data_IF_502135902895
#
_entry.id   IF_502135902895
#
_cell.length_a   1.000
_cell.length_b   1.000
_cell.length_c   1.000
_cell.angle_alpha   90.00
_cell.angle_beta   90.00
_cell.angle_gamma   90.00
#
_symmetry.space_group_name_H-M   'P 1'
#
loop_
_entity.id
_entity.type
_entity.pdbx_description
1 polymer ?
#
# COMPACT_ATOMS: atom_id res chain seq x y z
N UNK A 1 -25.14 -11.28 -15.57
CA UNK A 1 -24.43 -10.43 -15.88
C UNK A 1 -23.26 -10.98 -16.23
N UNK A 2 -22.91 -10.56 -17.64
CA UNK A 2 -21.48 -11.48 -18.08
C UNK A 2 -20.27 -11.24 -17.31
N UNK A 3 -19.60 -11.84 -17.00
CA UNK A 3 -18.41 -11.38 -16.60
C UNK A 3 -17.24 -11.30 -17.76
N UNK A 4 -17.13 -9.93 -18.00
CA UNK A 4 -16.06 -9.61 -19.08
C UNK A 4 -14.58 -9.78 -18.56
N UNK A 5 -13.99 -10.80 -18.98
CA UNK A 5 -12.72 -10.68 -18.82
C UNK A 5 -11.58 -8.94 -18.04
N UNK A 6 -11.30 -9.11 -17.40
CA UNK A 6 -10.37 -7.79 -17.06
C UNK A 6 -9.40 -7.91 -17.71
N UNK A 7 -8.94 -7.47 -18.77
CA UNK A 7 -7.24 -7.23 -19.21
C UNK A 7 -6.56 -6.75 -18.46
N UNK A 8 -5.36 -6.33 -18.31
CA UNK A 8 -4.23 -5.84 -18.44
C UNK A 8 -4.50 -4.35 -18.77
N UNK A 9 -4.49 -3.47 -17.93
CA UNK A 9 -4.69 -2.20 -17.81
C UNK A 9 -3.84 -1.68 -17.22
N UNK A 10 -3.40 0.18 -17.61
CA UNK A 10 -2.30 0.46 -17.73
C UNK A 10 -2.87 2.25 -17.81
N UNK A 11 -2.85 2.92 -16.95
CA UNK A 11 -3.00 4.51 -17.26
C UNK A 11 -4.43 4.61 -16.99
N UNK A 12 -4.82 5.87 -17.83
CA UNK A 12 -5.91 5.67 -18.06
C UNK A 12 -7.23 5.33 -17.89
N UNK A 13 -6.50 3.80 -18.52
CA UNK A 13 -7.61 3.15 -19.34
C UNK A 13 -8.02 2.26 -17.91
N UNK A 14 -7.38 2.31 -16.54
CA UNK A 14 -7.47 1.87 -15.86
C UNK A 14 -9.56 1.73 -15.15
N UNK A 15 -9.00 3.51 -15.28
CA UNK A 15 -10.89 4.28 -14.78
C UNK A 15 -11.58 4.40 -15.97
N UNK A 16 -11.75 3.88 -17.07
CA UNK A 16 -12.87 3.17 -17.71
C UNK A 16 -13.40 1.72 -17.69
N UNK A 17 -12.76 0.99 -16.96
CA UNK A 17 -12.87 -0.70 -16.53
C UNK A 17 -14.14 -0.31 -15.46
N UNK A 18 -15.18 -1.14 -15.73
CA UNK A 18 -16.33 -1.77 -15.47
C UNK A 18 -16.16 -2.81 -14.11
N UNK A 19 -15.30 -2.00 -13.06
CA UNK A 19 -14.79 -2.59 -11.51
C UNK A 19 -14.45 -1.50 -10.87
N UNK A 20 -15.14 -2.02 -9.21
CA UNK A 20 -14.85 -0.81 -8.33
C UNK A 20 -13.29 -0.55 -8.12
N UNK A 21 -12.56 0.27 -7.93
CA UNK A 21 -11.39 1.13 -7.97
C UNK A 21 -11.39 1.87 -7.01
N UNK A 22 -10.49 2.11 -5.97
CA UNK A 22 -10.39 3.28 -4.98
C UNK A 22 -10.55 4.31 -5.94
N UNK A 23 -11.81 5.62 -4.76
CA UNK A 23 -12.45 5.52 -3.58
C UNK A 23 -13.49 4.85 -3.57
N UNK A 24 -13.50 4.25 -4.72
CA UNK A 24 -15.24 3.47 -4.62
C UNK A 24 -15.16 2.29 -3.87
N UNK A 25 -16.49 2.39 -3.19
CA UNK A 25 -16.39 0.90 -2.34
C UNK A 25 -16.26 -0.01 -2.91
N UNK A 26 -15.27 -0.69 -2.50
CA UNK A 26 -15.04 -2.72 -2.78
C UNK A 26 -15.81 -3.40 -2.33
N UNK A 27 -15.93 -4.46 -3.11
CA UNK A 27 -16.75 -5.77 -2.08
C UNK A 27 -15.66 -6.16 -0.98
N UNK A 28 -16.09 -6.75 0.02
CA UNK A 28 -15.51 -6.98 1.04
C UNK A 28 -14.70 -8.63 0.84
N UNK A 29 -15.59 -9.31 -0.02
CA UNK A 29 -15.08 -10.30 -0.77
C UNK A 29 -15.06 -10.47 -1.90
N UNK A 30 -14.66 -11.10 -2.31
CA UNK A 30 -14.17 -11.41 -4.44
C UNK A 30 -13.89 -12.69 -4.33
N UNK A 31 -14.49 -13.77 -4.77
CA UNK A 31 -13.76 -15.15 -5.68
C UNK A 31 -13.35 -15.81 -4.27
N UNK A 32 -13.84 -16.02 -3.03
CA UNK A 32 -13.38 -16.53 -2.21
C UNK A 32 -12.49 -15.55 -1.21
N UNK A 33 -11.79 -15.16 -1.70
CA UNK A 33 -11.05 -14.02 -1.09
C UNK A 33 -11.40 -12.99 -0.18
N UNK A 34 -10.91 -12.61 0.76
CA UNK A 34 -11.23 -11.37 1.54
C UNK A 34 -10.57 -10.19 0.64
N UNK A 35 -10.82 -8.61 0.56
CA UNK A 35 -10.42 -7.52 -0.03
C UNK A 35 -9.18 -7.42 0.89
N UNK A 36 -7.78 -7.29 0.25
CA UNK A 36 -6.76 -6.75 0.52
C UNK A 36 -6.64 -5.30 0.03
N UNK A 37 -6.36 -4.69 0.44
CA UNK A 37 -5.68 -2.85 1.22
C UNK A 37 -4.20 -3.05 1.72
N UNK A 38 -3.21 -2.37 1.03
CA UNK A 38 -2.06 -1.89 1.73
C UNK A 38 -1.46 -0.71 0.60
N UNK A 39 -0.73 -0.02 1.84
CA UNK A 39 0.47 1.05 1.12
C UNK A 39 1.69 0.90 1.64
N UNK A 40 2.52 0.78 0.56
CA UNK A 40 3.89 0.45 0.95
C UNK A 40 5.01 1.63 0.42
N UNK A 41 5.77 1.95 1.19
CA UNK A 41 6.96 2.95 0.69
C UNK A 41 7.95 2.91 1.26
N UNK A 42 9.03 3.07 0.41
CA UNK A 42 10.42 2.48 0.31
C UNK A 42 11.23 3.73 0.17
N UNK A 43 12.40 3.71 0.84
CA UNK A 43 13.23 4.52 0.38
C UNK A 43 14.37 4.18 0.51
N UNK A 44 15.26 4.17 -0.32
CA UNK A 44 16.36 3.40 -1.06
C UNK A 44 17.72 4.64 -1.74
N UNK A 45 18.52 4.30 -0.67
CA UNK A 45 19.90 5.11 -0.84
C UNK A 45 21.21 4.32 -0.25
N UNK A 46 22.11 4.63 -1.33
CA UNK A 46 23.51 4.22 -0.37
C UNK A 46 23.43 4.04 0.69
N UNK A 47 23.19 4.92 1.60
CA UNK A 47 22.92 5.08 3.26
C UNK A 47 22.23 4.38 3.89
N UNK A 48 20.87 3.77 3.10
CA UNK A 48 19.98 2.88 3.54
C UNK A 48 18.79 2.16 2.58
N UNK A 49 18.39 1.04 3.08
CA UNK A 49 17.47 0.62 2.37
C UNK A 49 15.82 0.59 3.41
N UNK A 50 15.38 1.23 3.49
CA UNK A 50 14.32 1.35 4.63
C UNK A 50 12.98 0.93 3.86
N UNK A 51 11.57 0.14 4.23
CA UNK A 51 10.96 0.22 3.97
C UNK A 51 9.38 0.24 5.26
N UNK A 52 8.56 0.75 4.38
CA UNK A 52 6.49 0.87 5.81
C UNK A 52 6.12 -0.04 5.30
N UNK A 53 4.89 -0.74 5.98
CA UNK A 53 3.73 -1.56 5.19
C UNK A 53 3.12 -0.74 5.81
N UNK A 54 1.73 -0.79 5.10
CA UNK A 54 0.44 -0.88 6.28
C UNK A 54 -0.69 -1.66 5.25
N UNK A 55 -1.13 -2.84 6.10
CA UNK A 55 -1.93 -3.99 5.14
C UNK A 55 -3.56 -4.11 5.76
N UNK A 56 -4.55 -4.23 5.08
CA UNK A 56 -5.37 -4.87 5.80
C UNK A 56 -5.99 -6.14 5.27
N UNK A 57 -6.49 -7.11 5.70
CA UNK A 57 -6.52 -8.50 5.08
C UNK A 57 -8.12 -8.69 5.67
N UNK A 58 -9.03 -8.47 5.14
CA UNK A 58 -10.63 -7.87 5.68
C UNK A 58 -10.00 -7.37 6.69
N UNK A 59 -10.32 -7.78 8.21
CA UNK A 59 -10.80 -6.79 9.16
C UNK A 59 -9.28 -7.01 9.91
N UNK A 60 -8.09 -7.56 9.64
CA UNK A 60 -6.98 -8.00 9.97
C UNK A 60 -5.96 -6.83 9.53
N UNK A 61 -5.75 -5.63 10.34
CA UNK A 61 -4.19 -4.75 10.28
C UNK A 61 -3.30 -5.60 10.48
N UNK A 62 -2.20 -5.24 9.55
CA UNK A 62 -0.81 -5.86 10.26
C UNK A 62 -0.26 -4.61 9.32
N UNK A 63 0.74 -4.05 10.13
CA UNK A 63 1.80 -2.94 9.77
C UNK A 63 3.70 -4.07 10.33
N UNK A 64 4.16 -3.16 9.21
CA UNK A 64 5.38 -3.30 9.61
C UNK A 64 6.65 -2.29 8.90
N UNK A 65 7.75 -2.68 9.48
CA UNK A 65 8.83 -1.81 8.91
C UNK A 65 10.04 -2.09 9.29
N UNK A 66 11.13 -1.77 8.08
CA UNK A 66 12.52 -2.48 7.74
C UNK A 66 13.99 -1.61 7.78
N UNK A 67 15.20 -1.23 8.60
CA UNK A 67 15.47 -0.59 7.90
C UNK A 67 17.06 -1.42 7.25
N UNK A 68 17.85 -1.46 6.40
CA UNK A 68 18.78 -2.43 6.18
C UNK A 68 20.00 -1.14 6.01
N UNK A 69 21.24 -1.09 6.42
CA UNK A 69 22.34 -0.34 6.50
C UNK A 69 23.24 -0.79 5.83
N UNK A 70 24.24 0.01 5.16
CA UNK A 70 25.39 -1.03 3.97
C UNK A 70 26.32 -1.97 4.99
N UNK A 71 26.35 -1.77 6.11
CA UNK A 71 26.79 -3.15 7.30
C UNK A 71 26.76 -3.93 7.63
N UNK A 72 25.38 -4.77 6.80
CA UNK A 72 24.53 -5.71 7.13
C UNK A 72 23.58 -5.46 8.46
N UNK A 73 23.52 -4.69 9.04
CA UNK A 73 22.75 -3.94 10.17
C UNK A 73 21.43 -3.80 9.76
N UNK A 74 20.52 -5.18 9.84
CA UNK A 74 18.52 -5.15 9.77
C UNK A 74 17.99 -4.65 10.87
N UNK A 75 17.01 -3.55 11.05
CA UNK A 75 16.13 -3.04 12.18
C UNK A 75 14.87 -3.50 11.61
N UNK A 76 14.10 -4.21 12.37
CA UNK A 76 12.77 -4.55 11.87
C UNK A 76 11.72 -4.52 12.79
N UNK A 77 10.54 -4.28 12.31
CA UNK A 77 9.35 -4.56 13.40
C UNK A 77 7.69 -5.02 12.69
N UNK A 78 7.31 -5.95 12.57
CA UNK A 78 5.99 -6.70 12.42
C UNK A 78 4.43 -6.21 13.64
N UNK A 79 3.74 -5.77 13.93
CA UNK A 79 2.60 -5.50 14.47
C UNK A 79 1.03 -6.10 13.98
N UNK A 80 0.75 -6.48 14.58
CA UNK A 80 -0.65 -7.12 14.37
C UNK A 80 -1.33 -6.66 14.97
N UNK A 81 -2.49 -5.05 14.79
CA UNK A 81 -3.22 -4.02 15.68
C UNK A 81 -2.83 -2.59 15.86
N UNK A 82 -2.70 -1.99 16.78
CA UNK A 82 -2.19 -0.87 16.93
C UNK A 82 -1.13 -0.92 18.04
N UNK A 83 -0.96 -1.97 18.45
CA UNK A 83 1.07 -1.62 19.29
C UNK A 83 2.33 -1.98 18.46
N UNK A 84 2.80 -0.86 18.68
CA UNK A 84 4.28 -0.21 18.62
C UNK A 84 4.54 0.13 16.94
N UNK A 85 3.67 0.93 16.49
CA UNK A 85 3.38 1.85 15.14
C UNK A 85 2.44 2.50 14.98
N UNK A 86 2.87 3.83 15.10
CA UNK A 86 1.84 4.70 15.29
C UNK A 86 1.87 5.55 13.28
N UNK A 87 1.57 4.17 12.55
CA UNK A 87 1.47 5.51 10.96
C UNK A 87 -0.04 5.95 10.62
N UNK A 88 0.27 6.75 11.16
CA UNK A 88 -0.64 7.93 10.01
C UNK A 88 -0.47 7.87 8.70
N UNK A 89 -0.83 6.76 8.09
CA UNK A 89 -0.99 6.06 6.70
C UNK A 89 -2.76 6.69 5.90
N UNK A 90 -3.62 7.91 5.95
CA UNK A 90 -4.35 8.17 5.29
C UNK A 90 -4.85 7.23 4.19
N UNK A 91 -5.63 6.19 4.56
CA UNK A 91 -5.59 4.86 3.29
C UNK A 91 -6.42 6.04 1.88
N UNK A 92 -7.13 7.58 2.09
CA UNK A 92 -8.05 8.31 1.55
C UNK A 92 -6.86 9.13 0.57
N UNK A 93 -7.26 9.30 -0.46
CA UNK A 93 -6.97 10.48 -1.59
C UNK A 93 -6.36 11.11 -1.73
N UNK A 94 -5.06 11.17 -2.95
CA UNK A 94 -3.91 11.81 -2.74
C UNK A 94 -4.70 13.78 -2.52
N UNK A 95 -4.72 14.08 -1.39
CA UNK A 95 -4.67 15.02 -0.64
C UNK A 95 -3.16 16.14 -1.45
N UNK A 96 -3.79 17.60 -1.44
CA UNK A 96 -3.01 18.88 -1.59
C UNK A 96 -1.50 18.64 -0.63
N UNK A 97 -1.63 18.26 0.81
CA UNK A 97 -0.87 18.08 1.60
C UNK A 97 0.59 17.25 1.72
N UNK A 98 1.57 17.11 1.98
CA UNK A 98 2.47 15.67 2.16
C UNK A 98 1.78 15.14 3.03
N UNK A 99 1.91 13.85 3.03
CA UNK A 99 1.85 12.69 3.72
C UNK A 99 3.05 12.63 4.69
N UNK A 100 2.72 12.76 6.06
CA UNK A 100 3.80 12.31 7.20
C UNK A 100 3.74 11.03 7.43
N UNK A 101 4.82 10.16 7.33
CA UNK A 101 5.31 8.69 8.28
C UNK A 101 5.50 8.90 9.33
N UNK A 102 5.17 8.06 10.11
CA UNK A 102 5.95 7.85 11.52
C UNK A 102 6.08 6.53 11.75
N UNK A 103 6.92 5.89 12.49
CA UNK A 103 7.00 4.68 12.53
C UNK A 103 8.22 4.44 13.30
N UNK A 104 8.56 3.60 14.15
CA UNK A 104 9.40 3.24 15.50
C UNK A 104 9.24 2.21 16.48
N UNK A 105 10.10 1.41 16.58
CA UNK A 105 10.29 0.49 17.67
C UNK A 105 11.61 0.57 17.96
N UNK A 106 12.02 0.12 19.51
CA UNK A 106 13.38 -0.50 19.67
C UNK A 106 14.60 0.87 19.73
N UNK A 107 14.53 1.26 20.09
CA UNK A 107 14.64 2.65 19.58
C UNK A 107 15.25 3.11 18.31
N UNK A 108 14.29 2.89 17.34
CA UNK A 108 14.46 2.78 15.65
C UNK A 108 13.24 3.79 15.80
N UNK A 109 13.61 5.46 15.35
CA UNK A 109 12.44 6.43 14.72
C UNK A 109 12.73 6.45 13.77
N UNK A 110 11.55 7.23 12.45
CA UNK A 110 11.74 6.71 11.14
C UNK A 110 10.26 7.91 10.70
N UNK A 111 11.21 9.01 10.09
CA UNK A 111 9.63 10.20 10.15
C UNK A 111 9.94 10.54 8.47
N UNK A 112 9.27 10.34 7.77
CA UNK A 112 9.02 10.71 6.24
C UNK A 112 8.25 11.64 5.73
N UNK A 113 8.17 12.86 5.23
CA UNK A 113 7.60 13.35 4.42
C UNK A 113 7.12 13.10 2.76
N UNK A 114 6.06 12.97 2.13
CA UNK A 114 5.82 11.95 0.99
C UNK A 114 5.10 13.21 0.34
N UNK A 115 5.71 13.44 -1.07
CA UNK A 115 5.57 13.94 -2.15
C UNK A 115 4.18 13.36 -2.79
N UNK A 116 3.02 13.79 -2.75
CA UNK A 116 2.01 13.13 -3.70
C UNK A 116 1.91 13.34 -5.24
N UNK A 117 2.13 12.11 -5.98
CA UNK A 117 1.01 12.73 -7.16
C UNK A 117 0.28 11.79 -7.87
N UNK A 118 -0.39 12.51 -9.07
CA UNK A 118 -0.91 11.04 -9.66
C UNK A 118 -0.84 9.74 -9.36
N UNK A 119 0.61 9.28 -9.31
CA UNK A 119 0.92 8.47 -9.48
C UNK A 119 0.77 7.38 -11.25
N UNK A 120 0.96 6.52 -11.38
CA UNK A 120 0.22 5.53 -12.16
C UNK A 120 -0.07 4.42 -12.05
N UNK A 121 -1.77 3.95 -12.36
CA UNK A 121 -2.53 2.80 -12.27
C UNK A 121 -2.34 1.88 -13.01
N UNK A 122 -2.54 0.55 -12.50
CA UNK A 122 -2.56 -1.01 -13.09
C UNK A 122 -3.40 -1.49 -12.84
N UNK A 123 -4.64 -2.40 -13.19
CA UNK A 123 -5.76 -2.96 -13.46
C UNK A 123 -4.98 -4.39 -14.00
N UNK A 124 -4.92 -5.67 -12.93
CA UNK A 124 -4.04 -6.57 -13.61
C UNK A 124 -5.11 -7.87 -13.27
N UNK A 125 -5.75 -9.39 -14.08
CA UNK A 125 -6.76 -10.19 -13.46
C UNK A 125 -5.88 -11.04 -12.42
N UNK A 126 -6.53 -11.49 -11.87
CA UNK A 126 -6.05 -12.91 -10.20
C UNK A 126 -7.24 -13.26 -10.66
N UNK A 127 -6.99 -14.68 -10.75
CA UNK A 127 -8.06 -15.81 -11.00
C UNK A 127 -9.84 -14.88 -11.33
N UNK A 128 -10.83 -15.19 -10.02
CA UNK A 128 -12.05 -14.72 -10.23
C UNK A 128 -11.90 -13.37 -9.87
N UNK A 129 -11.01 -12.68 -9.72
CA UNK A 129 -10.43 -11.32 -8.93
C UNK A 129 -10.12 -10.70 -9.90
N UNK A 130 -9.36 -9.12 -8.90
CA UNK A 130 -8.41 -8.20 -9.71
C UNK A 130 -7.64 -7.12 -9.02
N UNK A 131 -6.52 -7.50 -9.13
CA UNK A 131 -5.38 -6.42 -8.37
C UNK A 131 -5.72 -5.33 -9.28
N UNK A 132 -5.78 -4.21 -8.17
CA UNK A 132 -5.53 -3.14 -8.27
C UNK A 132 -4.00 -2.29 -7.66
N UNK A 133 -3.23 -1.35 -8.23
CA UNK A 133 -2.35 -0.88 -8.09
C UNK A 133 -1.83 0.44 -8.52
N UNK A 134 -1.79 1.99 -7.40
CA UNK A 134 -1.18 2.84 -7.90
C UNK A 134 0.35 3.15 -6.99
N UNK A 135 1.60 3.09 -7.85
CA UNK A 135 2.70 3.62 -7.60
C UNK A 135 3.08 4.63 -8.06
N UNK A 136 4.19 5.58 -6.95
CA UNK A 136 4.60 6.93 -7.23
C UNK A 136 6.01 6.63 -6.87
N UNK A 137 7.12 7.12 -7.93
CA UNK A 137 8.26 7.57 -7.43
C UNK A 137 8.85 8.49 -7.23
#
# INVERSE_FOLDING_TARGET
MARGAIGPLRGGEVRRAAVALPPARMAPWRGGRPLKRWRYVGVYSPELMLCVGDARIGPVPQRWWAVALPGGELRERTTFGRGGLALDLPWRTPTARPTRLRAGAGGVRIELELAEGPGVETLSPAGSAYIWTRKQA
#
